data_IF_916043789582
#
_entry.id   IF_916043789582
#
_cell.length_a   1.000
_cell.length_b   1.000
_cell.length_c   1.000
_cell.angle_alpha   90.00
_cell.angle_beta   90.00
_cell.angle_gamma   90.00
#
_symmetry.space_group_name_H-M   'P 1'
#
loop_
_entity.id
_entity.type
_entity.pdbx_description
1 polymer ?
#
# COMPACT_ATOMS: atom_id res chain seq x y z
N UNK A 1 50.13 18.86 7.46
CA UNK A 1 49.12 18.33 7.44
C UNK A 1 49.41 17.03 7.97
N UNK A 2 50.10 16.25 9.10
CA UNK A 2 50.35 15.19 9.89
C UNK A 2 49.47 14.79 10.90
N UNK A 3 48.89 15.74 11.44
CA UNK A 3 48.65 14.98 12.66
C UNK A 3 46.50 14.98 12.98
N UNK A 4 46.38 15.57 12.15
CA UNK A 4 44.78 15.86 12.17
C UNK A 4 44.00 14.26 11.28
N UNK A 5 44.48 13.44 10.72
CA UNK A 5 43.94 12.47 9.90
C UNK A 5 43.88 11.19 11.03
N UNK A 6 44.90 10.84 12.04
CA UNK A 6 44.73 9.69 13.01
C UNK A 6 43.57 9.64 13.42
N UNK A 7 43.59 11.29 13.91
CA UNK A 7 42.22 11.37 15.07
C UNK A 7 40.79 11.27 15.15
N UNK A 8 40.71 12.11 13.48
CA UNK A 8 39.37 11.77 13.00
C UNK A 8 38.66 9.95 12.61
N UNK A 9 40.22 9.15 12.39
CA UNK A 9 40.27 7.60 12.02
C UNK A 9 39.27 7.53 13.25
N UNK A 10 40.09 7.63 14.58
CA UNK A 10 39.95 6.34 15.78
C UNK A 10 38.18 7.19 16.22
N UNK A 11 37.87 8.26 15.76
CA UNK A 11 36.98 8.42 16.51
C UNK A 11 35.67 7.96 15.33
N UNK A 12 35.60 7.89 14.14
CA UNK A 12 34.69 7.16 13.36
C UNK A 12 34.73 5.47 13.21
N UNK A 13 35.68 4.95 14.11
CA UNK A 13 35.93 3.57 14.53
C UNK A 13 34.36 3.40 15.60
N UNK A 14 34.24 3.82 16.64
CA UNK A 14 32.81 4.12 17.52
C UNK A 14 31.62 3.80 17.03
N UNK A 15 31.30 3.75 15.53
CA UNK A 15 30.19 4.11 15.18
C UNK A 15 30.44 3.01 13.89
N UNK A 16 30.03 1.35 14.38
CA UNK A 16 30.13 0.28 13.49
C UNK A 16 29.54 0.15 11.91
N UNK A 17 29.84 -1.02 11.13
CA UNK A 17 30.11 -1.18 9.70
C UNK A 17 29.55 0.24 9.32
N UNK A 18 30.78 0.72 8.65
CA UNK A 18 30.70 2.23 7.56
C UNK A 18 29.97 1.34 6.29
N UNK A 19 29.13 1.46 5.48
CA UNK A 19 28.72 1.10 4.42
C UNK A 19 29.77 1.62 3.39
N UNK A 20 30.40 0.75 2.54
CA UNK A 20 31.21 1.01 1.15
C UNK A 20 31.49 2.24 0.35
N UNK A 21 30.08 2.98 0.32
CA UNK A 21 30.06 4.20 0.06
C UNK A 21 30.86 5.43 0.82
N UNK A 22 31.14 5.17 2.04
CA UNK A 22 32.13 5.97 2.98
C UNK A 22 33.44 5.83 2.59
N UNK A 23 33.81 4.46 2.03
CA UNK A 23 35.27 4.17 1.14
C UNK A 23 35.12 4.88 0.25
N UNK A 24 34.77 5.20 -0.71
CA UNK A 24 34.73 5.30 -1.85
C UNK A 24 34.73 7.23 -1.63
N UNK A 25 33.87 8.00 -0.71
CA UNK A 25 34.21 9.10 -0.23
C UNK A 25 35.27 9.95 0.12
N UNK A 26 35.98 8.94 0.89
CA UNK A 26 37.70 9.56 1.33
C UNK A 26 39.04 8.93 0.91
N UNK A 27 38.30 8.37 -0.52
CA UNK A 27 39.46 7.92 -1.79
C UNK A 27 39.43 9.34 -2.71
N UNK A 28 37.81 10.17 -2.94
CA UNK A 28 37.72 11.41 -3.52
C UNK A 28 38.58 12.57 -3.05
N UNK A 29 38.09 12.41 -1.73
CA UNK A 29 39.00 13.45 -0.83
C UNK A 29 40.48 13.75 -1.00
N UNK A 30 40.81 12.37 -1.04
CA UNK A 30 42.69 11.79 -1.15
C UNK A 30 43.29 12.08 -2.17
N UNK A 31 42.14 12.20 -3.66
CA UNK A 31 42.63 12.51 -4.88
C UNK A 31 42.76 13.85 -5.61
N UNK A 32 42.26 14.78 -4.78
CA UNK A 32 42.08 15.98 -5.05
C UNK A 32 43.72 16.96 -4.37
N UNK A 33 44.48 17.04 -5.28
CA UNK A 33 45.75 17.97 -5.26
C UNK A 33 45.36 19.27 -4.37
N UNK A 34 45.66 19.60 -2.90
CA UNK A 34 45.31 20.77 -2.46
C UNK A 34 46.11 21.75 -2.36
N UNK A 35 46.11 22.65 -3.50
CA UNK A 35 46.82 23.54 -3.35
C UNK A 35 46.42 25.33 -2.93
N UNK A 36 45.12 25.10 -2.82
CA UNK A 36 43.67 25.96 -2.49
C UNK A 36 43.31 25.52 -1.39
N UNK A 37 43.31 26.40 -0.50
CA UNK A 37 42.75 26.46 0.90
C UNK A 37 40.92 26.77 0.95
N UNK A 38 40.27 27.35 -0.01
CA UNK A 38 39.38 27.49 -0.40
C UNK A 38 38.01 26.23 -0.65
N UNK A 39 38.95 24.92 -1.03
CA UNK A 39 38.30 23.46 -1.47
C UNK A 39 38.29 22.90 -0.24
N UNK A 40 38.87 23.14 1.06
CA UNK A 40 38.88 22.03 2.23
C UNK A 40 37.48 22.99 2.27
N UNK A 41 36.94 24.10 2.99
CA UNK A 41 35.96 24.42 3.55
C UNK A 41 34.89 23.86 3.19
N UNK A 42 34.80 24.18 1.65
CA UNK A 42 33.85 23.15 0.87
C UNK A 42 33.87 21.55 1.10
N UNK A 43 34.78 20.98 1.15
CA UNK A 43 34.50 19.65 2.04
C UNK A 43 33.76 19.26 3.33
N UNK A 44 34.35 20.39 4.22
CA UNK A 44 33.77 20.10 5.81
C UNK A 44 32.42 20.65 5.28
N UNK A 45 31.96 21.88 4.46
CA UNK A 45 30.28 21.89 5.01
C UNK A 45 29.32 21.07 4.53
N UNK A 46 30.49 20.26 2.91
CA UNK A 46 29.82 18.85 2.60
C UNK A 46 29.51 17.68 3.49
N UNK A 47 30.95 17.63 4.34
CA UNK A 47 30.66 16.20 5.19
C UNK A 47 29.58 16.60 6.70
N UNK A 48 29.32 17.95 7.00
CA UNK A 48 28.76 18.36 8.12
C UNK A 48 27.06 17.89 7.39
N UNK A 49 26.96 18.67 6.39
CA UNK A 49 25.27 18.33 5.90
C UNK A 49 25.03 17.33 5.82
N UNK A 50 26.18 16.09 5.26
CA UNK A 50 25.83 14.75 5.13
C UNK A 50 25.79 13.92 6.83
N UNK A 51 26.26 14.43 7.68
CA UNK A 51 25.94 13.59 8.80
C UNK A 51 24.93 14.51 9.51
N UNK A 52 24.24 15.72 9.15
CA UNK A 52 23.06 15.89 9.30
C UNK A 52 21.58 15.07 8.61
N UNK A 53 21.75 15.18 7.94
CA UNK A 53 20.74 14.40 6.44
C UNK A 53 20.82 12.87 6.52
N UNK A 54 21.86 12.09 7.29
CA UNK A 54 22.16 10.43 7.70
C UNK A 54 21.26 10.49 8.85
N UNK A 55 20.96 11.24 9.59
CA UNK A 55 20.29 11.02 11.01
C UNK A 55 19.02 11.15 10.50
N UNK A 56 18.16 11.95 9.39
CA UNK A 56 16.72 11.81 9.37
C UNK A 56 16.12 10.87 8.32
N UNK A 57 16.85 10.19 8.40
CA UNK A 57 16.13 8.75 7.82
C UNK A 57 15.42 9.00 5.75
N UNK A 58 16.27 9.86 5.51
CA UNK A 58 15.46 9.98 4.03
C UNK A 58 16.25 8.88 3.37
N UNK A 59 15.21 8.82 2.02
CA UNK A 59 15.61 7.72 0.56
C UNK A 59 16.89 8.12 -0.16
N UNK A 60 17.60 6.93 -0.57
CA UNK A 60 18.33 7.15 -1.63
C UNK A 60 18.15 8.36 -2.60
N UNK A 61 17.27 8.52 -3.09
CA UNK A 61 17.13 9.29 -4.22
C UNK A 61 17.25 10.81 -3.96
N UNK A 62 17.33 11.10 -2.91
CA UNK A 62 17.22 12.66 -2.64
C UNK A 62 19.00 12.89 -2.87
N UNK A 63 19.99 11.76 -2.26
CA UNK A 63 21.23 11.85 -2.43
C UNK A 63 21.68 12.12 -3.48
N UNK A 64 21.19 11.13 -4.92
CA UNK A 64 21.34 11.53 -5.44
C UNK A 64 20.74 12.94 -6.72
N UNK A 65 19.85 13.27 -6.28
CA UNK A 65 19.36 14.36 -6.27
C UNK A 65 20.29 15.99 -6.18
N UNK A 66 20.98 15.38 -4.92
CA UNK A 66 22.38 16.24 -4.55
C UNK A 66 23.41 15.90 -5.04
N UNK A 67 23.61 15.47 -5.55
CA UNK A 67 25.42 15.04 -6.31
C UNK A 67 24.88 15.23 -7.26
N UNK A 68 23.49 15.19 -8.68
CA UNK A 68 23.38 15.73 -9.81
C UNK A 68 23.31 17.07 -10.08
N UNK A 69 22.60 17.80 -8.70
CA UNK A 69 22.68 19.32 -8.60
C UNK A 69 24.67 19.73 -8.26
N UNK A 70 25.30 19.44 -7.55
CA UNK A 70 26.56 19.20 -7.21
C UNK A 70 27.45 19.60 -8.58
N UNK A 71 27.24 17.75 -9.56
CA UNK A 71 28.12 18.03 -10.38
C UNK A 71 27.76 19.22 -11.25
N UNK A 72 26.31 19.38 -11.43
CA UNK A 72 26.08 20.58 -12.60
C UNK A 72 26.57 21.67 -12.19
N UNK A 73 26.58 22.20 -11.09
CA UNK A 73 27.05 23.46 -10.65
C UNK A 73 28.77 23.31 -10.37
N UNK A 74 29.61 22.20 -10.76
CA UNK A 74 30.63 22.16 -10.88
C UNK A 74 31.25 22.47 -12.20
N UNK A 75 30.23 21.97 -13.20
CA UNK A 75 30.08 21.83 -14.57
C UNK A 75 29.88 23.38 -14.88
N UNK A 76 29.26 24.06 -14.56
CA UNK A 76 29.10 25.51 -14.50
C UNK A 76 30.33 26.75 -14.00
N UNK A 77 31.37 26.09 -13.10
CA UNK A 77 32.50 26.93 -12.87
C UNK A 77 33.12 27.80 -14.38
N UNK A 78 33.61 27.54 -15.04
CA UNK A 78 33.76 28.25 -15.85
C UNK A 78 33.05 30.22 -16.44
N UNK A 79 31.86 29.70 -16.01
CA UNK A 79 30.68 30.77 -16.38
C UNK A 79 30.82 31.54 -15.50
N UNK A 80 31.46 31.58 -14.15
CA UNK A 80 30.98 32.46 -12.84
C UNK A 80 32.35 32.23 -12.19
N UNK A 81 32.82 33.97 -11.88
CA UNK A 81 33.48 33.94 -10.73
C UNK A 81 33.58 33.39 -9.75
N UNK A 82 33.92 32.97 -8.64
CA UNK A 82 33.49 31.79 -7.94
C UNK A 82 32.83 32.35 -6.46
N UNK A 83 32.60 33.78 -6.55
CA UNK A 83 32.12 34.26 -5.34
C UNK A 83 30.13 34.32 -5.80
N UNK A 84 29.76 34.09 -7.06
CA UNK A 84 28.63 34.27 -7.40
C UNK A 84 27.92 32.94 -7.25
N UNK A 85 28.76 31.34 -7.59
CA UNK A 85 28.47 29.99 -7.26
C UNK A 85 28.29 29.43 -5.91
N UNK A 86 28.74 30.34 -5.04
CA UNK A 86 28.76 30.44 -3.54
C UNK A 86 27.17 30.58 -3.14
N UNK A 87 26.86 31.97 -3.47
CA UNK A 87 25.95 32.73 -3.36
C UNK A 87 24.76 32.15 -4.28
N UNK A 88 24.60 31.31 -5.36
CA UNK A 88 23.72 30.54 -6.08
C UNK A 88 23.49 29.17 -4.81
N UNK A 89 24.44 28.55 -4.63
CA UNK A 89 24.47 27.27 -3.53
C UNK A 89 24.02 27.86 -2.45
N UNK A 90 24.26 29.08 -1.49
CA UNK A 90 23.58 29.57 -0.61
C UNK A 90 22.45 30.12 -0.54
N UNK A 91 21.82 30.51 -2.07
CA UNK A 91 20.22 30.41 -2.46
C UNK A 91 19.26 29.44 -2.42
N UNK A 92 20.19 28.18 -2.95
CA UNK A 92 19.61 27.36 -3.13
C UNK A 92 19.15 26.27 -1.85
N UNK A 93 20.40 26.39 -0.80
CA UNK A 93 20.51 25.71 0.15
C UNK A 93 19.23 26.41 1.47
N UNK A 94 19.33 27.60 1.39
CA UNK A 94 18.46 28.61 1.80
C UNK A 94 17.11 28.58 1.43
N UNK A 95 16.88 27.97 0.69
CA UNK A 95 15.36 27.75 0.04
C UNK A 95 14.86 25.97 -0.25
N UNK A 96 15.91 25.64 0.35
CA UNK A 96 15.75 24.31 0.67
C UNK A 96 15.75 23.90 2.03
N UNK A 97 16.09 25.21 3.39
CA UNK A 97 16.59 24.64 4.22
C UNK A 97 14.67 25.73 4.71
N UNK A 98 14.75 26.69 4.05
CA UNK A 98 13.53 27.62 4.28
C UNK A 98 12.06 26.55 3.26
N UNK A 99 12.30 25.90 2.65
CA UNK A 99 11.19 25.10 2.63
C UNK A 99 10.47 24.23 4.46
N UNK A 100 9.75 25.55 4.34
CA UNK A 100 8.78 24.09 5.96
C UNK A 100 8.85 22.60 5.15
N UNK A 101 9.81 21.86 6.09
CA UNK A 101 8.71 20.52 6.02
C UNK A 101 7.67 20.47 5.93
N UNK A 102 6.94 19.93 4.81
CA UNK A 102 5.61 19.94 4.70
C UNK A 102 5.43 18.64 5.58
N UNK A 103 5.46 18.46 6.98
CA UNK A 103 4.93 18.58 7.91
C UNK A 103 3.35 18.38 7.28
N UNK A 104 3.14 17.75 7.11
CA UNK A 104 1.21 17.38 6.88
C UNK A 104 0.50 18.25 8.08
N UNK A 105 0.62 19.44 8.28
CA UNK A 105 -0.50 20.04 8.86
C UNK A 105 -1.49 19.57 8.41
N UNK A 106 -2.55 18.89 9.01
CA UNK A 106 -3.71 18.60 8.71
C UNK A 106 -4.59 20.31 8.47
N UNK A 107 -4.24 20.50 6.87
CA UNK A 107 -5.04 21.68 6.50
C UNK A 107 -6.73 20.77 6.05
N UNK A 108 -7.01 21.20 6.83
CA UNK A 108 -8.68 20.22 7.07
C UNK A 108 -8.85 21.09 8.55
N UNK A 109 -8.91 21.92 8.82
CA UNK A 109 -9.70 23.55 9.94
C UNK A 109 -11.07 22.66 9.85
N UNK A 110 -11.17 21.05 10.96
CA UNK A 110 -12.71 20.75 11.75
C UNK A 110 -11.86 21.70 12.85
N UNK A 111 -12.44 22.89 12.87
CA UNK A 111 -12.87 23.56 14.38
C UNK A 111 -13.15 22.95 15.13
N UNK A 112 -12.69 21.99 15.82
CA UNK A 112 -13.03 20.90 16.70
C UNK A 112 -11.82 20.85 17.69
N UNK A 113 -12.03 21.06 18.82
CA UNK A 113 -11.14 21.26 20.01
C UNK A 113 -10.14 19.97 19.80
N UNK A 114 -8.78 20.10 19.76
CA UNK A 114 -7.58 19.37 19.55
C UNK A 114 -7.99 18.39 20.97
N UNK A 115 -8.45 18.68 21.75
CA UNK A 115 -8.51 18.18 23.30
C UNK A 115 -10.02 17.01 23.14
N UNK A 116 -10.78 16.55 22.18
CA UNK A 116 -11.35 15.24 21.93
C UNK A 116 -10.90 14.59 21.17
N UNK A 117 -10.27 14.74 20.51
CA UNK A 117 -8.90 13.74 19.98
C UNK A 117 -7.80 12.78 20.70
N UNK A 118 -8.97 11.95 20.88
CA UNK A 118 -7.88 10.15 21.50
C UNK A 118 -6.65 10.01 21.01
N UNK A 119 -5.42 10.00 21.52
CA UNK A 119 -4.30 9.75 20.60
C UNK A 119 -3.42 8.11 21.37
N UNK A 120 -4.17 8.11 22.31
CA UNK A 120 -3.34 6.88 23.10
C UNK A 120 -4.28 5.52 23.35
N UNK A 121 -3.50 3.94 23.15
CA UNK A 121 -4.70 3.25 23.74
C UNK A 121 -4.77 3.17 24.86
N UNK A 122 -4.47 4.02 25.85
CA UNK A 122 -4.67 4.23 27.61
C UNK A 122 -5.38 5.17 27.24
N UNK A 123 -5.83 6.31 26.38
CA UNK A 123 -7.25 7.26 26.60
C UNK A 123 -8.25 6.59 26.05
N UNK A 124 -8.31 5.78 24.93
CA UNK A 124 -9.53 4.95 24.23
C UNK A 124 -10.05 4.16 25.13
N UNK A 125 -9.12 2.80 26.26
CA UNK A 125 -9.15 2.43 27.57
C UNK A 125 -9.92 2.95 28.85
N UNK A 126 -9.89 4.44 28.76
CA UNK A 126 -10.40 4.68 29.78
C UNK A 126 -12.14 5.10 29.07
N UNK A 127 -12.32 5.47 28.18
CA UNK A 127 -12.98 5.56 27.48
C UNK A 127 -14.20 3.83 26.85
N UNK A 128 -13.29 3.37 26.78
CA UNK A 128 -13.70 1.78 26.01
C UNK A 128 -13.06 0.69 26.90
N UNK A 129 -13.58 0.22 27.93
CA UNK A 129 -12.96 -0.27 29.12
C UNK A 129 -12.70 -2.19 28.59
N UNK A 130 -11.56 -2.77 28.73
CA UNK A 130 -11.27 -3.77 28.11
C UNK A 130 -12.55 -4.97 28.40
N UNK A 131 -13.46 -5.75 27.40
CA UNK A 131 -13.36 -6.86 27.73
C UNK A 131 -13.17 -7.97 28.49
N UNK A 132 -13.71 -9.21 28.69
CA UNK A 132 -12.51 -10.38 28.96
C UNK A 132 -11.93 -10.74 27.95
N UNK A 133 -11.49 -10.25 27.02
CA UNK A 133 -10.54 -10.39 25.56
C UNK A 133 -10.46 -9.59 24.80
N UNK A 134 -9.87 -9.10 23.83
CA UNK A 134 -9.67 -8.16 22.48
C UNK A 134 -8.65 -7.30 23.27
N UNK A 135 -7.69 -7.08 23.50
CA UNK A 135 -6.66 -5.90 23.52
C UNK A 135 -5.80 -6.75 21.92
N UNK A 136 -5.63 -7.60 21.57
CA UNK A 136 -4.79 -8.12 20.52
C UNK A 136 -5.27 -9.56 20.13
N UNK A 137 -4.69 -9.47 18.97
CA UNK A 137 -5.18 -10.64 18.01
C UNK A 137 -5.20 -12.05 18.73
N UNK A 138 -4.22 -12.39 19.95
CA UNK A 138 -3.53 -13.49 20.60
C UNK A 138 -4.65 -13.62 21.43
N UNK A 139 -5.53 -12.34 22.54
CA UNK A 139 -6.20 -12.63 23.27
C UNK A 139 -7.64 -12.95 23.12
N UNK A 140 -8.03 -12.86 21.88
CA UNK A 140 -9.36 -12.88 21.02
C UNK A 140 -9.74 -13.90 20.87
N UNK A 141 -10.52 -14.15 22.41
CA UNK A 141 -10.87 -16.15 22.10
C UNK A 141 -11.56 -16.23 20.88
N UNK A 142 -12.61 -15.40 20.28
CA UNK A 142 -13.14 -16.15 18.67
C UNK A 142 -12.73 -15.68 17.61
N UNK A 143 -11.25 -15.57 17.61
CA UNK A 143 -10.31 -15.17 16.68
C UNK A 143 -9.59 -16.42 16.83
N UNK A 144 -10.10 -17.42 15.74
CA UNK A 144 -9.12 -18.82 15.96
C UNK A 144 -7.32 -18.80 14.38
N UNK A 145 -7.16 -19.58 13.85
CA UNK A 145 -5.97 -19.58 13.55
C UNK A 145 -6.10 -20.54 12.53
N UNK A 146 -7.58 -21.17 12.18
CA UNK A 146 -7.93 -21.72 11.32
C UNK A 146 -9.48 -21.90 10.75
N UNK A 147 -9.95 -22.55 9.30
CA UNK A 147 -10.99 -22.63 9.08
C UNK A 147 -11.54 -23.59 9.84
N UNK A 148 -12.65 -23.26 10.83
CA UNK A 148 -13.90 -25.04 10.72
C UNK A 148 -14.82 -25.26 9.80
N UNK A 149 -15.63 -26.38 10.09
CA UNK A 149 -16.48 -26.89 8.99
C UNK A 149 -17.55 -25.82 9.05
N UNK A 150 -18.22 -24.95 9.79
CA UNK A 150 -19.18 -23.74 9.83
C UNK A 150 -18.76 -22.75 8.58
N UNK A 151 -17.18 -22.18 8.76
CA UNK A 151 -16.96 -21.13 8.19
C UNK A 151 -16.39 -22.11 6.54
N UNK A 152 -15.77 -23.06 6.91
CA UNK A 152 -15.81 -23.46 5.32
C UNK A 152 -16.91 -23.37 4.74
N UNK A 153 -18.13 -23.69 5.17
CA UNK A 153 -19.17 -24.08 4.71
C UNK A 153 -20.29 -22.18 4.11
N UNK A 154 -19.70 -21.50 5.03
CA UNK A 154 -19.98 -19.88 4.66
C UNK A 154 -19.57 -19.45 3.52
N UNK A 155 -18.22 -20.20 3.42
CA UNK A 155 -17.43 -19.67 1.86
C UNK A 155 -17.84 -20.07 1.10
N UNK A 156 -18.10 -21.12 0.79
CA UNK A 156 -19.27 -22.37 -0.06
C UNK A 156 -20.34 -21.08 -0.47
N UNK A 157 -20.84 -20.47 0.47
CA UNK A 157 -21.94 -19.55 0.13
C UNK A 157 -22.00 -18.08 -0.19
N UNK A 158 -20.88 -17.64 0.07
CA UNK A 158 -20.72 -16.31 -0.38
C UNK A 158 -20.42 -16.29 -1.65
N UNK A 159 -21.34 -15.26 -2.15
CA UNK A 159 -21.23 -14.69 -3.65
C UNK A 159 -20.48 -13.20 -3.45
N UNK A 160 -20.38 -12.67 -2.39
CA UNK A 160 -19.45 -11.20 -2.49
C UNK A 160 -18.31 -11.64 -1.88
N UNK A 161 -17.05 -11.18 -1.86
CA UNK A 161 -15.75 -11.17 -0.56
C UNK A 161 -15.49 -9.26 -0.88
N UNK A 162 -14.85 -8.84 0.06
CA UNK A 162 -14.10 -7.82 0.39
C UNK A 162 -12.61 -8.18 0.28
N UNK A 163 -11.80 -7.87 -0.80
CA UNK A 163 -10.30 -8.29 -0.29
C UNK A 163 -9.55 -7.06 0.00
N UNK A 164 -8.84 -6.59 1.16
CA UNK A 164 -8.40 -5.76 1.41
C UNK A 164 -6.60 -5.96 1.72
N UNK A 165 -6.00 -4.92 0.85
CA UNK A 165 -4.46 -5.18 0.79
C UNK A 165 -3.59 -3.54 1.04
N UNK A 166 -2.80 -3.51 1.36
CA UNK A 166 -1.88 -2.46 1.64
C UNK A 166 -1.07 -1.86 1.21
N UNK A 167 -0.98 -1.17 0.46
CA UNK A 167 -0.19 -0.20 -0.83
C UNK A 167 1.79 0.05 0.20
N UNK A 168 2.20 -0.51 -1.32
CA UNK A 168 3.85 -1.18 0.13
C UNK A 168 4.57 0.37 0.13
N UNK A 169 3.74 1.54 -1.41
CA UNK A 169 4.96 2.66 -1.02
C UNK A 169 4.68 3.53 0.06
N UNK A 170 2.88 4.12 0.34
CA UNK A 170 2.10 4.58 0.70
C UNK A 170 1.81 3.95 2.09
N UNK A 171 1.60 3.12 2.30
CA UNK A 171 1.08 2.39 3.57
C UNK A 171 -0.67 2.72 3.38
N UNK A 172 -1.77 2.57 2.31
CA UNK A 172 -2.68 2.87 2.27
C UNK A 172 -3.23 1.81 2.16
N UNK A 173 -4.37 1.04 2.97
CA UNK A 173 -4.92 -0.10 2.92
C UNK A 173 -6.41 0.68 1.68
N UNK A 174 -5.96 -0.48 0.41
CA UNK A 174 -7.25 -0.81 -0.50
C UNK A 174 -8.01 -1.62 -0.30
N UNK A 175 -9.51 -1.83 -0.78
CA UNK A 175 -10.19 -2.93 -0.56
C UNK A 175 -10.99 -2.95 -1.82
N UNK A 176 -10.97 -4.08 -2.65
CA UNK A 176 -11.25 -4.32 -3.90
C UNK A 176 -12.40 -5.45 -3.22
N UNK A 177 -13.69 -5.02 -3.70
CA UNK A 177 -14.75 -6.29 -4.20
C UNK A 177 -14.83 -7.21 -5.07
N UNK A 178 -15.41 -8.35 -4.87
CA UNK A 178 -15.02 -9.63 -5.68
C UNK A 178 -16.19 -10.14 -5.48
N UNK A 179 -17.16 -10.34 -6.83
CA UNK A 179 -18.24 -11.21 -6.37
C UNK A 179 -17.81 -12.18 -7.86
N UNK A 180 -18.93 -13.43 -8.10
CA UNK A 180 -19.01 -13.95 -8.61
C UNK A 180 -20.71 -15.33 -8.28
N UNK A 181 -21.03 -16.37 -8.59
CA UNK A 181 -21.57 -17.50 -8.12
C UNK A 181 -21.28 -17.97 -6.60
N UNK A 182 -21.98 -17.98 -5.91
CA UNK A 182 -21.20 -18.83 -4.21
C UNK A 182 -20.49 -19.79 -4.78
N UNK A 183 -19.18 -19.86 -3.74
CA UNK A 183 -18.41 -20.96 -3.86
C UNK A 183 -17.56 -20.86 -5.27
N UNK A 184 -17.13 -19.50 -5.52
CA UNK A 184 -15.85 -19.35 -6.97
C UNK A 184 -15.09 -19.27 -5.92
N UNK A 185 -14.99 -18.95 -4.19
CA UNK A 185 -13.80 -19.30 -3.33
C UNK A 185 -13.87 -20.15 -3.09
N UNK A 186 -12.59 -20.93 -3.89
CA UNK A 186 -12.65 -22.45 -2.86
C UNK A 186 -11.62 -22.66 -2.04
N UNK A 187 -11.47 -23.93 -0.79
CA UNK A 187 -10.93 -24.07 0.20
C UNK A 187 -10.26 -25.11 0.03
N UNK A 188 -8.53 -25.65 0.09
CA UNK A 188 -7.83 -26.54 -0.01
C UNK A 188 -7.17 -26.71 0.98
N UNK A 189 -6.80 -27.57 1.63
CA UNK A 189 -5.61 -28.33 2.65
C UNK A 189 -4.37 -28.11 2.09
N UNK A 190 -3.78 -27.55 2.53
CA UNK A 190 -2.06 -27.14 2.41
C UNK A 190 -1.84 -28.58 3.63
N UNK A 191 -1.12 -29.54 2.82
CA UNK A 191 -0.24 -30.55 3.74
C UNK A 191 1.02 -30.17 4.35
N UNK A 192 1.67 -29.33 3.63
CA UNK A 192 3.05 -28.80 4.17
C UNK A 192 2.91 -27.76 5.39
N UNK A 193 1.73 -26.51 5.15
CA UNK A 193 1.32 -25.81 6.09
C UNK A 193 0.92 -26.05 7.24
N UNK A 194 -0.04 -27.04 6.60
CA UNK A 194 -1.21 -27.38 7.90
C UNK A 194 -2.57 -26.55 7.70
N UNK A 195 -2.58 -25.57 6.93
CA UNK A 195 -3.63 -24.56 6.78
C UNK A 195 -4.75 -24.85 6.01
N UNK A 196 -5.61 -24.23 5.89
CA UNK A 196 -6.40 -24.23 4.85
C UNK A 196 -6.31 -22.98 3.90
N UNK A 197 -5.58 -23.45 2.53
CA UNK A 197 -5.47 -22.05 0.97
C UNK A 197 -6.98 -21.89 0.79
N UNK A 198 -7.23 -20.55 0.78
CA UNK A 198 -8.40 -20.12 0.06
C UNK A 198 -7.71 -20.03 -1.73
N UNK A 199 -8.66 -20.27 -2.52
CA UNK A 199 -8.38 -20.31 -4.19
C UNK A 199 -9.49 -18.94 -4.43
N UNK A 200 -8.87 -17.82 -4.86
CA UNK A 200 -9.66 -16.78 -5.68
C UNK A 200 -9.49 -15.86 -7.10
N UNK A 201 -10.32 -16.62 -7.90
CA UNK A 201 -10.22 -16.19 -9.12
C UNK A 201 -9.83 -14.74 -9.19
N UNK A 202 -9.16 -14.23 -10.03
CA UNK A 202 -9.26 -13.18 -10.52
C UNK A 202 -10.27 -13.03 -11.81
N UNK A 203 -11.37 -12.48 -11.52
CA UNK A 203 -12.63 -11.81 -12.75
C UNK A 203 -12.17 -11.02 -13.52
N UNK A 204 -12.41 -10.71 -14.75
CA UNK A 204 -12.35 -9.45 -15.78
C UNK A 204 -13.21 -8.64 -14.93
N UNK A 205 -12.59 -7.37 -15.30
CA UNK A 205 -12.79 -5.78 -14.40
C UNK A 205 -12.06 -4.99 -15.20
N UNK A 206 -11.80 -3.81 -14.28
CA UNK A 206 -11.83 -2.91 -14.73
C UNK A 206 -9.49 -2.84 -15.39
N UNK A 207 -9.14 -3.61 -15.02
CA UNK A 207 -7.60 -4.04 -15.37
C UNK A 207 -6.73 -3.37 -14.22
N UNK A 208 -7.43 -2.36 -13.51
CA UNK A 208 -6.51 -1.84 -11.88
C UNK A 208 -6.24 -2.71 -10.80
N UNK A 209 -5.16 -2.92 -11.90
CA UNK A 209 -4.12 -4.14 -10.91
C UNK A 209 -3.97 -4.12 -9.92
N UNK A 210 -4.30 -2.44 -8.57
CA UNK A 210 -3.41 -2.57 -7.22
C UNK A 210 -3.75 -3.63 -6.46
N UNK A 211 -4.61 -4.31 -5.90
CA UNK A 211 -4.39 -5.33 -5.47
C UNK A 211 -3.39 -6.67 -5.43
N UNK A 212 -3.27 -6.72 -6.89
CA UNK A 212 -2.53 -7.22 -7.29
C UNK A 212 -0.76 -6.93 -6.81
N UNK A 213 -0.37 -6.06 -7.64
CA UNK A 213 0.92 -5.25 -7.19
C UNK A 213 0.58 -4.90 -6.02
N UNK A 214 0.21 -4.82 -5.08
CA UNK A 214 0.32 -5.03 -3.37
C UNK A 214 0.65 -6.41 -2.80
N UNK A 215 0.24 -7.04 -3.24
CA UNK A 215 0.16 -8.63 -3.69
C UNK A 215 1.70 -9.33 -3.75
N UNK A 216 2.24 -8.75 -5.04
CA UNK A 216 3.52 -8.65 -5.31
C UNK A 216 4.62 -7.67 -4.80
N UNK A 217 4.34 -6.29 -4.38
CA UNK A 217 5.47 -5.85 -4.18
C UNK A 217 5.68 -6.17 -2.42
N UNK A 218 5.31 -6.97 -1.57
CA UNK A 218 5.42 -7.32 -0.51
C UNK A 218 6.86 -8.46 -0.64
N UNK A 219 6.86 -9.10 -1.70
CA UNK A 219 7.38 -10.11 -1.60
C UNK A 219 8.84 -9.68 -2.52
N UNK A 220 8.94 -8.85 -3.40
CA UNK A 220 9.97 -8.06 -3.99
C UNK A 220 11.14 -7.08 -3.06
N UNK A 221 10.48 -6.75 -1.57
CA UNK A 221 11.27 -6.10 -0.42
C UNK A 221 12.56 -6.64 0.04
N UNK A 222 12.80 -7.97 -0.21
CA UNK A 222 13.81 -8.60 -0.11
C UNK A 222 14.14 -9.31 1.18
N UNK A 223 12.88 -9.35 2.12
CA UNK A 223 12.99 -10.66 3.07
C UNK A 223 12.19 -11.75 2.36
N UNK A 224 13.08 -13.21 1.85
CA UNK A 224 12.35 -13.69 1.36
C UNK A 224 11.93 -15.19 2.32
N UNK A 225 11.40 -14.51 3.55
CA UNK A 225 10.19 -14.85 3.76
C UNK A 225 8.77 -14.11 4.12
N UNK A 226 8.61 -12.77 3.97
CA UNK A 226 7.23 -11.88 3.84
C UNK A 226 6.80 -12.54 3.13
N UNK A 227 5.32 -13.05 3.10
CA UNK A 227 4.49 -13.54 2.48
C UNK A 227 3.34 -12.19 2.46
N UNK A 228 2.88 -11.83 1.60
CA UNK A 228 2.00 -10.45 1.24
C UNK A 228 0.94 -10.53 2.26
N UNK A 229 0.69 -9.59 3.14
CA UNK A 229 -0.43 -9.78 4.14
C UNK A 229 -2.30 -9.47 3.78
N UNK A 230 -3.38 -10.22 3.59
CA UNK A 230 -4.16 -9.68 2.90
C UNK A 230 -5.73 -10.31 4.29
N UNK A 231 -6.27 -9.15 4.18
CA UNK A 231 -7.59 -9.35 4.93
C UNK A 231 -9.10 -9.71 4.53
N UNK A 232 -9.37 -10.33 4.65
CA UNK A 232 -11.04 -11.00 3.27
C UNK A 232 -12.31 -10.78 4.48
N UNK A 233 -13.01 -10.41 3.86
CA UNK A 233 -14.59 -10.22 4.66
C UNK A 233 -15.45 -10.96 3.65
N UNK A 234 -16.44 -11.35 4.31
CA UNK A 234 -16.97 -13.14 2.91
C UNK A 234 -18.46 -12.15 3.59
N UNK A 235 -19.39 -12.01 2.45
CA UNK A 235 -20.65 -11.99 2.66
C UNK A 235 -21.39 -12.93 2.41
N UNK A 236 -22.78 -13.05 2.82
CA UNK A 236 -23.37 -14.10 2.21
C UNK A 236 -24.90 -13.36 2.23
N UNK A 237 -25.59 -12.78 1.37
CA UNK A 237 -26.92 -12.15 1.13
C UNK A 237 -28.15 -12.46 2.45
N UNK A 238 -29.04 -11.58 2.89
CA UNK A 238 -29.51 -12.06 3.67
C UNK A 238 -29.25 -12.97 5.06
N UNK A 239 -28.03 -13.12 5.53
CA UNK A 239 -27.90 -13.74 6.03
C UNK A 239 -27.26 -12.32 7.41
N UNK A 240 -26.94 -12.59 8.29
CA UNK A 240 -26.86 -10.69 9.39
C UNK A 240 -25.44 -11.18 9.57
N UNK A 241 -24.90 -12.22 9.50
CA UNK A 241 -23.47 -12.67 10.46
C UNK A 241 -22.28 -12.60 9.05
N UNK A 242 -20.76 -12.00 9.13
CA UNK A 242 -19.94 -12.10 8.12
C UNK A 242 -18.63 -12.62 8.94
N UNK A 243 -18.45 -13.09 7.91
CA UNK A 243 -16.86 -13.81 8.30
C UNK A 243 -15.68 -13.39 7.64
N UNK A 244 -14.63 -12.88 8.43
CA UNK A 244 -13.50 -12.20 8.22
C UNK A 244 -12.41 -13.37 9.01
N UNK A 245 -11.67 -13.50 7.65
CA UNK A 245 -10.18 -14.44 7.71
C UNK A 245 -9.50 -13.04 7.10
N UNK A 246 -7.91 -13.86 7.09
CA UNK A 246 -6.73 -13.11 6.66
C UNK A 246 -5.54 -14.10 6.56
N UNK A 247 -4.20 -13.82 5.94
CA UNK A 247 -3.40 -14.77 6.15
C UNK A 247 -2.15 -14.59 4.89
N UNK A 248 -1.61 -14.99 4.54
CA UNK A 248 0.00 -14.90 3.57
C UNK A 248 -1.01 -15.42 2.28
N UNK A 249 -0.91 -14.02 0.92
CA UNK A 249 -1.45 -14.31 -0.03
C UNK A 249 -0.18 -14.22 -1.23
N UNK A 250 -0.52 -15.00 -2.15
CA UNK A 250 0.02 -14.69 -3.17
C UNK A 250 -0.69 -15.05 -4.56
N UNK A 251 0.07 -15.01 -5.59
CA UNK A 251 -0.56 -14.80 -6.83
C UNK A 251 -0.25 -16.84 -7.97
N UNK A 252 -1.02 -17.04 -8.25
CA UNK A 252 0.02 -18.29 -9.20
C UNK A 252 -1.26 -18.61 -10.69
N UNK A 253 -0.59 -18.85 -11.79
CA UNK A 253 -0.66 -18.94 -13.02
C UNK A 253 -0.95 -20.29 -13.41
N UNK A 254 -1.35 -21.54 -12.04
CA UNK A 254 -0.87 -22.61 -12.33
C UNK A 254 -2.07 -23.38 -12.99
N UNK A 255 -1.81 -24.01 -14.17
CA UNK A 255 -2.55 -24.45 -15.41
C UNK A 255 -3.65 -24.96 -14.27
N UNK A 256 -3.80 -26.31 -13.71
CA UNK A 256 -4.71 -26.83 -12.78
C UNK A 256 -5.85 -26.17 -12.32
N UNK A 257 -5.30 -25.15 -11.36
CA UNK A 257 -5.94 -23.99 -11.12
C UNK A 257 -6.87 -23.40 -11.66
N UNK A 258 -6.78 -22.77 -12.93
CA UNK A 258 -6.66 -21.99 -13.80
C UNK A 258 -8.12 -22.52 -14.23
N UNK A 259 -8.11 -23.58 -14.71
CA UNK A 259 -9.00 -24.94 -15.59
C UNK A 259 -9.89 -24.79 -14.21
N UNK A 260 -9.94 -24.83 -12.99
CA UNK A 260 -10.97 -25.18 -12.22
C UNK A 260 -12.03 -24.27 -11.88
N UNK A 261 -11.08 -22.93 -11.81
CA UNK A 261 -12.02 -21.74 -11.72
C UNK A 261 -12.73 -20.98 -13.04
N UNK A 262 -12.31 -21.50 -14.01
CA UNK A 262 -13.05 -21.10 -15.59
C UNK A 262 -14.73 -20.76 -14.96
N UNK A 263 -14.98 -19.71 -15.61
CA UNK A 263 -16.65 -18.83 -15.05
C UNK A 263 -16.84 -18.28 -16.59
N UNK A 264 -18.19 -18.79 -16.73
CA UNK A 264 -19.20 -18.23 -18.39
C UNK A 264 -18.64 -18.91 -19.14
N UNK A 265 -17.60 -19.65 -19.20
CA UNK A 265 -16.61 -19.87 -20.35
C UNK A 265 -14.92 -19.55 -20.81
N UNK A 266 -15.01 -18.17 -19.56
CA UNK A 266 -13.84 -17.77 -19.41
C UNK A 266 -12.87 -17.82 -18.54
N UNK A 267 -11.35 -18.63 -18.84
CA UNK A 267 -10.75 -18.68 -17.43
C UNK A 267 -10.21 -17.67 -16.77
N UNK A 268 -10.03 -17.49 -15.65
CA UNK A 268 -9.05 -16.45 -15.05
C UNK A 268 -7.79 -16.66 -15.53
N UNK A 269 -7.14 -14.90 -15.18
CA UNK A 269 -5.75 -15.04 -16.01
C UNK A 269 -4.80 -15.26 -14.80
N UNK A 270 -5.22 -14.98 -13.53
CA UNK A 270 -4.31 -15.37 -12.64
C UNK A 270 -5.07 -15.60 -10.85
N UNK A 271 -4.86 -16.97 -10.28
CA UNK A 271 -5.62 -16.82 -9.20
C UNK A 271 -4.74 -16.29 -7.72
N UNK A 272 -5.73 -15.57 -6.88
CA UNK A 272 -4.97 -15.20 -5.32
C UNK A 272 -4.92 -16.23 -4.82
N UNK A 273 -3.96 -16.76 -4.07
CA UNK A 273 -3.60 -18.02 -3.04
C UNK A 273 -3.79 -17.54 -1.89
N UNK A 274 -4.40 -17.64 -0.69
CA UNK A 274 -4.27 -16.96 0.72
C UNK A 274 -4.11 -18.34 1.85
N UNK A 275 -3.03 -18.72 2.75
CA UNK A 275 -2.58 -19.50 3.45
C UNK A 275 -3.35 -18.98 5.07
N UNK A 276 -4.79 -19.16 5.45
CA UNK A 276 -5.47 -18.38 6.59
C UNK A 276 -4.14 -18.36 7.76
N UNK A 277 -4.48 -17.30 7.97
CA UNK A 277 -3.57 -16.97 9.66
C UNK A 277 -4.48 -16.73 10.46
N UNK A 278 -6.02 -16.12 10.65
CA UNK A 278 -6.70 -16.11 11.53
C UNK A 278 -8.22 -16.37 10.94
N UNK A 279 -9.01 -16.37 11.12
CA UNK A 279 -10.83 -16.25 10.96
C UNK A 279 -11.37 -16.22 11.91
N UNK A 280 -12.48 -15.58 11.98
CA UNK A 280 -13.75 -15.25 13.08
C UNK A 280 -15.11 -15.05 12.45
N UNK A 281 -16.62 -15.42 13.21
CA UNK A 281 -17.66 -14.15 13.08
C UNK A 281 -17.59 -13.00 13.00
N UNK A 282 -18.24 -11.83 12.60
CA UNK A 282 -18.70 -10.72 12.86
C UNK A 282 -20.20 -11.22 13.80
N UNK A 283 -20.75 -10.45 14.42
CA UNK A 283 -22.20 -9.96 15.16
C UNK A 283 -22.75 -9.06 13.87
N UNK A 284 -24.23 -10.08 13.78
CA UNK A 284 -25.00 -9.52 13.45
C UNK A 284 -25.24 -7.65 12.92
N UNK A 285 -25.02 -7.10 14.36
CA UNK A 285 -25.39 -5.60 14.86
C UNK A 285 -25.53 -4.81 13.68
N UNK A 286 -24.45 -4.41 12.99
CA UNK A 286 -24.23 -3.56 11.68
C UNK A 286 -25.08 -3.85 10.71
N UNK A 287 -25.55 -4.82 10.37
CA UNK A 287 -26.26 -5.38 9.47
C UNK A 287 -27.65 -4.78 10.00
N UNK A 288 -28.34 -5.30 10.92
CA UNK A 288 -29.73 -5.39 11.56
C UNK A 288 -29.60 -3.61 11.52
N UNK A 289 -28.78 -3.03 11.77
CA UNK A 289 -28.74 -1.50 12.42
C UNK A 289 -29.24 -0.71 10.85
N UNK A 290 -28.25 -1.46 9.70
CA UNK A 290 -28.35 -0.63 8.52
C UNK A 290 -29.31 -0.95 7.42
N UNK A 291 -29.93 -1.97 7.81
CA UNK A 291 -31.14 -2.62 7.06
C UNK A 291 -30.83 -2.66 5.46
N UNK A 292 -29.59 -3.56 5.25
CA UNK A 292 -28.91 -3.53 4.21
C UNK A 292 -29.33 -4.56 3.26
N UNK A 293 -29.98 -5.55 4.43
CA UNK A 293 -30.82 -7.42 3.96
C UNK A 293 -31.80 -7.10 4.22
N UNK A 294 -32.70 -5.68 4.15
CA UNK A 294 -34.02 -5.57 4.29
C UNK A 294 -34.26 -4.91 2.92
N UNK A 295 -35.32 -5.19 1.74
CA UNK A 295 -35.52 -4.75 0.63
C UNK A 295 -36.57 -3.71 0.68
N UNK A 296 -37.28 -3.56 2.16
CA UNK A 296 -38.08 -2.60 2.33
C UNK A 296 -37.52 -1.15 2.73
N UNK A 297 -36.72 -1.38 3.04
CA UNK A 297 -35.96 -0.33 3.42
C UNK A 297 -35.69 0.17 2.51
N UNK A 298 -34.77 -0.37 1.05
CA UNK A 298 -34.32 0.28 0.20
C UNK A 298 -35.01 1.42 -0.84
N UNK A 299 -34.37 2.67 -1.36
CA UNK A 299 -34.75 3.56 -1.98
C UNK A 299 -36.08 3.10 -3.08
N UNK A 300 -37.02 3.30 -3.42
CA UNK A 300 -37.71 3.21 -4.80
C UNK A 300 -37.09 3.47 -5.61
N UNK A 301 -35.72 4.59 -5.96
CA UNK A 301 -34.64 5.34 -7.05
C UNK A 301 -34.09 4.76 -6.45
N UNK A 302 -32.76 3.87 -6.61
CA UNK A 302 -31.69 3.85 -6.51
C UNK A 302 -30.91 5.44 -7.00
N UNK A 303 -29.89 5.29 -6.30
CA UNK A 303 -28.59 6.31 -6.33
C UNK A 303 -27.78 5.72 -7.59
N UNK A 304 -27.85 6.68 -8.64
CA UNK A 304 -27.78 6.37 -10.55
C UNK A 304 -25.77 7.12 -9.82
N UNK A 305 -24.94 6.16 -10.28
CA UNK A 305 -23.70 6.78 -10.40
C UNK A 305 -23.01 6.91 -12.14
N UNK A 306 -22.58 8.19 -12.07
CA UNK A 306 -22.46 8.28 -13.65
C UNK A 306 -20.68 8.69 -13.45
N UNK A 307 -20.04 8.35 -14.45
CA UNK A 307 -18.73 8.08 -14.38
C UNK A 307 -18.05 8.71 -15.13
N UNK A 308 -19.23 9.44 -16.73
CA UNK A 308 -19.03 10.68 -17.21
C UNK A 308 -18.84 12.35 -16.34
N UNK A 309 -19.36 12.51 -15.17
CA UNK A 309 -19.13 13.48 -14.33
C UNK A 309 -17.86 12.92 -13.58
N UNK A 310 -17.13 12.08 -13.73
CA UNK A 310 -15.99 11.58 -12.35
C UNK A 310 -14.81 12.05 -14.01
N UNK A 311 -14.85 11.71 -14.94
CA UNK A 311 -13.75 12.07 -15.65
C UNK A 311 -13.70 13.09 -16.88
N UNK A 312 -15.39 14.16 -16.72
CA UNK A 312 -15.58 15.06 -17.72
C UNK A 312 -16.47 16.02 -17.45
N UNK A 313 -16.21 17.44 -17.61
CA UNK A 313 -16.95 18.05 -17.54
C UNK A 313 -18.57 17.69 -17.20
N UNK A 314 -19.43 18.50 -16.44
CA UNK A 314 -20.88 17.85 -16.01
C UNK A 314 -21.66 18.62 -17.06
N UNK A 315 -22.62 17.80 -18.24
CA UNK A 315 -23.02 18.30 -19.63
C UNK A 315 -22.45 18.10 -20.59
N UNK A 316 -21.18 17.88 -20.51
CA UNK A 316 -20.46 18.08 -22.03
C UNK A 316 -20.54 16.42 -22.05
N UNK A 317 -20.70 16.43 -23.60
CA UNK A 317 -20.55 15.29 -24.95
C UNK A 317 -19.69 14.04 -24.31
N UNK A 318 -18.54 14.33 -24.28
CA UNK A 318 -17.44 13.61 -23.36
C UNK A 318 -17.96 12.90 -22.10
N UNK A 319 -18.78 13.69 -21.25
CA UNK A 319 -19.40 13.39 -20.25
C UNK A 319 -20.72 12.28 -20.40
N UNK A 320 -21.58 12.34 -21.04
CA UNK A 320 -22.58 11.33 -22.02
C UNK A 320 -21.99 10.15 -22.51
N UNK A 321 -20.96 10.52 -23.15
CA UNK A 321 -20.71 9.16 -24.03
C UNK A 321 -19.81 8.31 -23.37
N UNK A 322 -19.08 8.62 -22.01
CA UNK A 322 -18.64 7.71 -21.14
C UNK A 322 -19.47 7.54 -19.90
N UNK A 323 -20.66 7.83 -19.59
CA UNK A 323 -22.03 7.23 -19.59
C UNK A 323 -22.58 6.21 -20.35
N UNK A 324 -23.04 5.99 -21.30
CA UNK A 324 -23.02 5.79 -22.33
C UNK A 324 -22.52 3.95 -22.84
N UNK A 325 -21.47 4.51 -22.69
CA UNK A 325 -20.48 3.03 -22.87
C UNK A 325 -20.19 2.33 -21.64
N UNK A 326 -20.03 3.26 -20.85
CA UNK A 326 -20.34 1.80 -19.47
C UNK A 326 -21.70 1.40 -19.03
N UNK A 327 -22.54 1.85 -19.50
CA UNK A 327 -23.75 1.40 -19.43
C UNK A 327 -23.87 0.10 -20.49
N UNK A 328 -23.36 -0.10 -21.48
CA UNK A 328 -22.95 -0.89 -22.44
C UNK A 328 -21.72 -1.67 -22.25
N UNK A 329 -21.17 -1.71 -21.02
CA UNK A 329 -20.04 -2.64 -21.09
C UNK A 329 -21.10 -3.28 -20.09
N UNK A 330 -21.76 -2.69 -19.28
CA UNK A 330 -22.25 -3.17 -17.92
C UNK A 330 -23.29 -4.16 -18.50
N UNK A 331 -24.20 -4.07 -19.46
CA UNK A 331 -25.26 -4.79 -20.07
C UNK A 331 -24.41 -5.83 -20.64
N UNK A 332 -23.29 -5.69 -21.70
CA UNK A 332 -22.87 -6.82 -22.23
C UNK A 332 -22.11 -7.89 -20.73
N UNK A 333 -21.63 -7.57 -19.49
CA UNK A 333 -21.18 -7.97 -18.18
C UNK A 333 -22.67 -8.98 -18.07
N UNK A 334 -24.02 -8.40 -18.20
CA UNK A 334 -25.37 -9.16 -17.61
C UNK A 334 -25.46 -10.20 -18.26
N UNK A 335 -25.81 -9.65 -20.02
CA UNK A 335 -25.62 -11.36 -20.72
C UNK A 335 -24.63 -12.29 -20.79
N UNK A 336 -23.52 -11.94 -20.16
CA UNK A 336 -22.20 -13.24 -20.08
C UNK A 336 -22.75 -13.70 -18.53
N UNK A 337 -23.47 -13.14 -17.65
CA UNK A 337 -24.06 -13.92 -16.27
C UNK A 337 -24.77 -14.50 -16.40
N UNK A 338 -26.13 -13.87 -17.32
CA UNK A 338 -27.19 -14.47 -17.93
C UNK A 338 -26.96 -16.34 -19.17
N UNK A 339 -25.77 -16.08 -19.00
CA UNK A 339 -25.04 -17.12 -20.20
C UNK A 339 -25.32 -17.13 -21.68
N UNK A 340 -25.53 -15.53 -22.01
CA UNK A 340 -25.79 -15.67 -23.42
C UNK A 340 -24.52 -15.29 -23.76
N UNK A 341 -23.28 -14.96 -23.52
CA UNK A 341 -21.95 -14.82 -23.62
C UNK A 341 -20.98 -15.33 -23.28
N UNK A 342 -19.73 -15.31 -23.22
CA UNK A 342 -18.38 -15.01 -22.71
C UNK A 342 -18.38 -13.75 -21.85
N UNK A 343 -18.02 -14.00 -20.84
CA UNK A 343 -17.17 -12.11 -20.61
C UNK A 343 -15.96 -11.50 -20.80
N UNK A 344 -15.86 -11.49 -21.96
CA UNK A 344 -14.61 -10.98 -23.02
C UNK A 344 -14.31 -9.47 -22.33
N UNK A 345 -13.20 -9.71 -21.91
CA UNK A 345 -12.51 -8.85 -21.68
C UNK A 345 -11.90 -7.52 -23.06
N UNK A 346 -12.17 -6.99 -23.24
CA UNK A 346 -11.77 -5.79 -24.32
C UNK A 346 -10.73 -5.01 -23.93
#
# INVERSE_FOLDING_TARGET
>A
MGYLIPKYISKLSKYGDLPAALHGLAVVVACLDVRETKLVWIGIIFAMSISKIAKVGHHPVAFLSLAAASYFLFCLQPLYDGEGLVVLLGIIIAIYIQRPEASRERKGDIEGDDECIVRSIEELRQIMPAGLGGNCLEDAKKVIGYLDDQMINFIHHSPLIYLATVDNTTKYPFISPKGDKPGFVTVRQNHETKKHTLIIPDRPGNRLLFGLQNILGQRESGTDHETAKVSILFEVPGTGSTLRCGGSAWLSTDPALIRKHVARGCPPKVVILVDVDHAFFHCSKAYMRSKVWDPKSWPSKPLNVTFGRYFAKKGSLLASKIDSDVDKHYQQIQKAIDGEACEEEK
#
